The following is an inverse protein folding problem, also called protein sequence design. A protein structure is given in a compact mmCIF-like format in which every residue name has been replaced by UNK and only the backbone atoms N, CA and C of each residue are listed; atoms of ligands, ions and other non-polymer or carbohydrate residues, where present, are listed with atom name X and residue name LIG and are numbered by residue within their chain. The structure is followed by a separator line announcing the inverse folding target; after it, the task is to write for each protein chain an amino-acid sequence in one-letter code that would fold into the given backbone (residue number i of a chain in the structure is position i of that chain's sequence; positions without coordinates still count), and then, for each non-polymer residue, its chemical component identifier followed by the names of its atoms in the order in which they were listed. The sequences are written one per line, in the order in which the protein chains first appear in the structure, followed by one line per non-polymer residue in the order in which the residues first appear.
data_IF_474922482548
#
_entry.id   IF_474922482548
#
_cell.length_a   1.000
_cell.length_b   1.000
_cell.length_c   1.000
_cell.angle_alpha   90.00
_cell.angle_beta   90.00
_cell.angle_gamma   90.00
#
_symmetry.space_group_name_H-M   'P 1'
#
loop_
_entity.id
_entity.type
_entity.pdbx_description
1 polymer ?
#
# COMPACT_ATOMS: atom_id res chain seq x y z
N UNK A 1 -12.41 -7.50 19.89
CA UNK A 1 -11.35 -6.97 20.68
C UNK A 1 -10.27 -6.59 20.09
N UNK A 2 -9.26 -7.43 19.96
CA UNK A 2 -7.88 -7.44 19.20
C UNK A 2 -7.89 -6.75 18.05
N UNK A 3 -8.96 -7.19 17.12
CA UNK A 3 -8.93 -6.83 15.60
C UNK A 3 -9.80 -5.39 15.54
N UNK A 4 -10.62 -5.47 16.34
CA UNK A 4 -10.74 -3.54 16.52
C UNK A 4 -10.07 -2.61 17.21
N UNK A 5 -9.38 -3.25 17.77
CA UNK A 5 -8.27 -2.01 18.48
C UNK A 5 -7.56 -1.86 17.16
N UNK A 6 -6.83 -2.99 16.67
CA UNK A 6 -6.00 -2.97 15.84
C UNK A 6 -6.13 -2.09 14.32
N UNK A 7 -7.66 -2.31 14.29
CA UNK A 7 -7.78 -1.22 12.77
C UNK A 7 -8.10 0.34 13.19
N UNK A 8 -8.52 0.50 14.56
CA UNK A 8 -8.54 1.85 15.46
C UNK A 8 -7.15 2.80 15.41
N UNK A 9 -6.15 1.48 15.77
CA UNK A 9 -4.92 2.15 15.73
C UNK A 9 -4.17 2.50 14.19
N UNK A 10 -4.30 1.50 13.59
CA UNK A 10 -4.19 1.74 11.89
C UNK A 10 -4.36 3.04 11.52
N UNK A 11 -6.49 2.89 11.39
CA UNK A 11 -6.75 4.54 11.46
C UNK A 11 -6.27 5.71 12.04
N UNK A 12 -5.75 5.90 13.05
CA UNK A 12 -4.71 7.16 13.80
C UNK A 12 -3.25 6.75 13.02
N UNK A 13 -3.04 5.51 12.76
CA UNK A 13 -1.27 6.25 12.17
C UNK A 13 -0.19 5.33 13.27
N UNK A 14 -1.15 4.93 14.56
CA UNK A 14 -0.33 4.76 15.66
C UNK A 14 0.75 3.36 15.46
N UNK A 15 1.38 3.26 14.03
CA UNK A 15 2.17 2.08 13.50
C UNK A 15 2.92 1.20 14.84
N UNK A 16 3.40 1.63 16.17
CA UNK A 16 4.34 0.95 16.74
C UNK A 16 3.60 0.58 17.64
N UNK A 17 1.75 1.09 17.98
CA UNK A 17 1.05 0.10 19.38
C UNK A 17 0.50 -1.14 18.19
N UNK A 18 0.34 -0.48 17.05
CA UNK A 18 -0.51 -1.51 15.95
C UNK A 18 0.66 -2.97 15.70
N UNK A 19 1.51 -2.43 15.55
CA UNK A 19 2.56 -3.76 16.11
C UNK A 19 2.78 -4.47 16.61
N UNK A 20 2.37 -4.23 17.53
CA UNK A 20 2.41 -4.72 18.79
C UNK A 20 1.12 -5.69 19.52
N UNK A 21 -0.11 -4.75 19.20
CA UNK A 21 -1.05 -5.30 18.65
C UNK A 21 -1.48 -6.85 17.92
N UNK A 22 -0.55 -6.53 16.33
CA UNK A 22 -0.74 -7.52 15.49
C UNK A 22 0.77 -8.67 15.75
N UNK A 23 1.71 -8.51 16.49
CA UNK A 23 2.76 -9.66 17.21
C UNK A 23 1.37 -10.29 17.99
N UNK A 24 1.08 -10.00 18.60
CA UNK A 24 0.02 -10.56 19.71
C UNK A 24 -1.40 -11.23 19.20
N UNK A 25 -1.59 -10.75 18.09
CA UNK A 25 -2.43 -11.44 17.43
C UNK A 25 -2.41 -12.69 16.70
N UNK A 26 -1.07 -12.61 16.11
CA UNK A 26 -0.20 -13.94 15.57
C UNK A 26 0.17 -14.73 16.16
N UNK A 27 0.55 -14.25 17.66
CA UNK A 27 0.93 -15.25 18.17
C UNK A 27 -0.33 -16.15 19.03
N UNK A 28 -1.14 -15.58 19.16
CA UNK A 28 -2.43 -15.96 20.38
C UNK A 28 -3.15 -17.37 18.99
N UNK A 29 -2.58 -17.18 18.01
CA UNK A 29 -3.30 -18.33 17.38
C UNK A 29 -2.44 -19.44 16.84
N UNK A 30 -1.35 -19.29 17.14
CA UNK A 30 -0.20 -20.06 16.19
C UNK A 30 -0.79 -19.61 14.73
N UNK A 31 -0.03 -19.10 13.93
CA UNK A 31 -0.18 -18.20 13.00
C UNK A 31 -1.12 -19.23 11.51
N UNK A 32 -0.23 -20.39 11.55
CA UNK A 32 -0.75 -21.34 10.83
C UNK A 32 -3.15 -21.62 10.84
N UNK A 33 -3.16 -21.74 12.17
CA UNK A 33 -4.68 -21.78 12.36
C UNK A 33 -5.55 -20.73 11.59
N UNK A 34 -5.03 -20.20 11.17
CA UNK A 34 -6.20 -19.12 10.29
C UNK A 34 -6.25 -19.02 8.94
N UNK A 35 -7.35 -18.92 8.36
CA UNK A 35 -7.77 -19.38 6.87
C UNK A 35 -6.39 -17.84 6.22
N UNK A 36 -5.55 -18.52 5.24
CA UNK A 36 -4.63 -17.27 4.57
C UNK A 36 -5.39 -15.91 4.48
N UNK A 37 -6.83 -15.76 4.23
CA UNK A 37 -7.79 -14.35 3.84
C UNK A 37 -7.71 -13.25 4.97
N UNK A 38 -8.27 -14.03 6.43
CA UNK A 38 -7.81 -13.52 7.42
C UNK A 38 -6.57 -13.28 8.14
N UNK A 39 -5.27 -13.73 7.74
CA UNK A 39 -4.33 -13.26 7.33
C UNK A 39 -4.05 -12.33 6.86
N UNK A 40 -4.25 -12.13 5.26
CA UNK A 40 -4.24 -11.21 4.62
C UNK A 40 -4.56 -9.75 5.22
N UNK A 41 -5.50 -10.09 5.84
CA UNK A 41 -6.67 -8.89 6.09
C UNK A 41 -5.76 -7.83 6.89
N UNK A 42 -5.31 -8.88 7.85
CA UNK A 42 -4.17 -8.38 9.60
C UNK A 42 -2.98 -7.81 8.54
N UNK A 43 -2.55 -8.49 7.65
CA UNK A 43 -1.30 -7.63 6.88
C UNK A 43 -1.30 -6.57 6.47
N UNK A 44 -2.08 -6.57 5.32
CA UNK A 44 -3.16 -5.20 4.92
C UNK A 44 -3.68 -4.11 6.25
N UNK A 45 -3.99 -4.24 7.05
CA UNK A 45 -4.01 -3.31 7.92
C UNK A 45 -2.90 -3.27 8.79
N UNK A 46 -1.66 -3.53 9.09
CA UNK A 46 -0.75 -3.32 9.14
C UNK A 46 0.24 -1.76 8.49
N UNK A 47 0.12 -2.37 7.25
CA UNK A 47 0.64 -1.84 5.95
C UNK A 47 -0.44 -0.10 6.06
N UNK A 48 -1.73 -0.35 6.10
CA UNK A 48 -2.57 0.92 6.54
C UNK A 48 -1.83 1.92 7.79
N UNK A 49 -1.43 0.88 8.81
CA UNK A 49 -0.69 1.40 9.62
C UNK A 49 0.35 2.19 9.48
N UNK A 50 1.04 1.42 9.17
CA UNK A 50 2.87 2.22 8.28
C UNK A 50 2.41 3.12 6.98
N UNK A 51 1.56 3.11 6.15
CA UNK A 51 0.58 4.33 5.30
C UNK A 51 0.62 5.68 6.30
N UNK A 52 -0.69 5.38 7.03
CA UNK A 52 -1.21 6.43 7.29
C UNK A 52 -0.15 7.48 8.46
N UNK A 53 1.06 6.36 8.68
CA UNK A 53 2.23 6.99 9.71
C UNK A 53 3.40 7.88 8.62
N UNK A 54 3.35 7.49 7.00
CA UNK A 54 4.31 7.75 5.99
C UNK A 54 5.73 7.10 6.65
N UNK A 55 5.90 5.92 7.19
CA UNK A 55 6.64 4.92 7.26
C UNK A 55 7.04 3.53 5.97
N UNK A 56 7.46 4.35 5.37
CA UNK A 56 7.26 3.55 4.06
C UNK A 56 8.65 2.08 3.73
N UNK A 57 9.71 2.59 5.38
CA UNK A 57 10.58 1.42 5.18
C UNK A 57 9.98 0.24 6.05
N UNK A 58 9.44 0.19 7.43
CA UNK A 58 8.53 -0.24 7.83
C UNK A 58 7.55 -1.12 6.91
N UNK A 59 6.74 -0.12 5.87
CA UNK A 59 5.52 -1.13 4.91
C UNK A 59 6.72 -1.50 4.16
N UNK A 60 7.66 -1.36 3.54
CA UNK A 60 8.17 -2.52 3.12
C UNK A 60 8.67 -3.95 3.36
N UNK A 61 9.44 -3.97 4.88
CA UNK A 61 9.92 -4.84 5.80
C UNK A 61 8.73 -5.87 5.95
N UNK A 62 7.36 -5.04 6.36
CA UNK A 62 6.42 -5.53 6.52
C UNK A 62 5.72 -6.67 5.02
N UNK A 63 5.91 -5.80 3.74
CA UNK A 63 5.55 -6.66 2.76
C UNK A 63 6.66 -8.08 2.40
N UNK A 64 7.89 -7.35 2.69
CA UNK A 64 8.63 -9.18 2.32
C UNK A 64 8.61 -10.18 3.74
N UNK A 65 8.16 -9.72 4.77
CA UNK A 65 7.25 -10.48 5.67
C UNK A 65 6.50 -11.28 5.45
N UNK A 66 5.24 -10.15 4.49
CA UNK A 66 4.06 -11.27 4.04
C UNK A 66 4.55 -12.29 3.17
N UNK A 67 5.19 -11.89 1.99
CA UNK A 67 5.83 -12.61 1.01
C UNK A 67 6.07 -13.71 1.71
N UNK A 68 7.50 -13.64 2.59
CA UNK A 68 8.36 -14.56 3.03
C UNK A 68 7.38 -15.83 3.82
N UNK A 69 6.05 -15.31 4.00
CA UNK A 69 5.10 -16.19 4.81
C UNK A 69 4.09 -16.74 3.98
N UNK A 70 4.42 -16.82 2.50
CA UNK A 70 3.44 -17.32 1.51
C UNK A 70 2.38 -16.66 0.85
N UNK A 71 1.87 -15.44 2.11
CA UNK A 71 0.94 -14.83 1.83
C UNK A 71 0.72 -14.01 0.62
N UNK A 72 0.17 -13.97 -0.56
CA UNK A 72 0.03 -13.16 -1.41
C UNK A 72 -0.55 -11.92 -1.87
N UNK A 73 0.08 -11.00 -2.43
CA UNK A 73 0.04 -9.72 -2.31
C UNK A 73 -1.20 -9.22 -3.16
N UNK A 74 -2.29 -8.25 -2.78
CA UNK A 74 -2.90 -8.12 -3.94
C UNK A 74 -3.17 -6.36 -3.71
N UNK A 75 -4.12 -5.67 -5.00
CA UNK A 75 -3.93 -4.25 -5.32
C UNK A 75 -4.19 -3.41 -4.00
N UNK A 76 -4.62 -4.02 -2.75
CA UNK A 76 -4.54 -2.88 -2.03
C UNK A 76 -3.32 -3.05 -1.11
N UNK A 77 -2.39 -3.91 -1.03
CA UNK A 77 -1.31 -4.24 -0.45
C UNK A 77 -0.28 -3.18 -1.63
N UNK A 78 -0.33 -2.83 -2.97
CA UNK A 78 0.68 -2.05 -3.36
C UNK A 78 0.24 -0.63 -3.24
N UNK A 79 -1.29 -0.55 -3.08
CA UNK A 79 -2.02 0.81 -3.13
C UNK A 79 -1.29 1.20 -1.90
N UNK A 80 -1.42 0.41 -0.68
CA UNK A 80 -0.91 0.83 0.64
C UNK A 80 0.95 0.76 0.73
N UNK A 81 1.58 0.50 -0.06
CA UNK A 81 2.95 0.65 -0.42
C UNK A 81 3.17 2.01 -0.81
N UNK A 82 2.23 2.09 -1.45
CA UNK A 82 2.93 3.06 -2.34
C UNK A 82 2.11 4.57 -0.98
N UNK A 83 0.90 4.50 -1.04
CA UNK A 83 0.62 5.40 -0.18
C UNK A 83 1.49 6.10 1.12
N UNK A 84 2.59 5.05 1.50
CA UNK A 84 3.36 5.11 2.80
C UNK A 84 4.33 6.07 2.09
N UNK A 85 5.13 5.38 0.92
CA UNK A 85 6.37 6.66 0.21
C UNK A 85 5.98 7.80 -0.50
N UNK A 86 4.60 8.07 -0.75
CA UNK A 86 4.03 9.17 -1.22
C UNK A 86 4.01 10.26 0.18
N UNK A 87 3.45 9.55 1.09
CA UNK A 87 3.60 10.54 2.35
C UNK A 87 4.60 10.95 2.97
N UNK A 88 5.69 10.02 2.85
CA UNK A 88 7.21 9.99 3.12
C UNK A 88 8.12 10.92 2.24
N UNK A 89 7.30 11.10 0.92
CA UNK A 89 7.72 12.70 -0.07
C UNK A 89 9.17 11.15 -0.11
N UNK A 90 9.03 10.13 -0.71
CA UNK A 90 9.73 9.30 -1.45
C UNK A 90 8.88 8.85 -3.11
N UNK A 91 9.47 9.88 -3.33
CA UNK A 91 9.29 9.26 -4.65
C UNK A 91 9.85 8.21 -5.46
N UNK A 92 10.91 8.05 -5.10
CA UNK A 92 11.03 6.57 -5.76
C UNK A 92 10.76 5.51 -5.78
N UNK A 93 10.30 5.97 -3.94
CA UNK A 93 9.80 4.49 -3.74
C UNK A 93 8.36 4.33 -4.09
N UNK A 94 7.56 5.47 -3.96
CA UNK A 94 6.46 5.47 -4.33
C UNK A 94 6.25 4.92 -5.89
N UNK A 95 7.63 5.72 -6.83
CA UNK A 95 7.58 4.57 -8.42
C UNK A 95 7.73 3.62 -8.63
N UNK A 96 8.66 2.96 -7.36
CA UNK A 96 9.36 1.48 -7.41
C UNK A 96 7.58 0.53 -7.11
N UNK A 97 6.85 1.02 -6.17
CA UNK A 97 5.95 0.48 -5.72
C UNK A 97 4.50 0.47 -7.27
N UNK A 98 4.79 1.51 -7.52
CA UNK A 98 3.85 1.88 -8.83
C UNK A 98 4.02 0.32 -10.18
N UNK A 99 5.36 -0.06 -10.04
CA UNK A 99 6.12 -0.30 -11.18
C UNK A 99 5.50 -2.41 -10.38
N UNK A 100 6.06 -2.55 -9.40
CA UNK A 100 6.06 -3.68 -8.56
C UNK A 100 4.49 -4.22 -8.92
N UNK A 101 3.29 -3.15 -8.42
CA UNK A 101 2.08 -3.38 -8.55
C UNK A 101 1.66 -3.63 -10.37
N UNK A 102 2.22 -2.96 -11.04
CA UNK A 102 1.96 -3.58 -12.97
C UNK A 102 2.23 -4.68 -13.39
N UNK A 103 3.50 -4.81 -13.08
CA UNK A 103 4.26 -6.23 -13.14
C UNK A 103 3.59 -6.91 -12.82
N UNK A 104 3.14 -6.93 -11.49
CA UNK A 104 2.42 -7.73 -10.74
C UNK A 104 1.29 -8.10 -11.12
N UNK A 105 0.61 -7.59 -12.83
CA UNK A 105 -0.53 -7.41 -13.48
C UNK A 105 -1.73 -7.04 -12.72
N UNK A 106 -1.57 -5.85 -11.38
CA UNK A 106 -2.45 -5.61 -11.15
C UNK A 106 -2.96 -4.05 -11.49
N UNK A 107 -3.90 -3.61 -11.89
CA UNK A 107 -3.83 -2.13 -12.80
C UNK A 107 -3.97 -1.28 -11.57
N UNK A 108 -3.12 0.26 -11.73
CA UNK A 108 -2.85 1.40 -11.18
C UNK A 108 -4.39 1.93 -11.41
N UNK A 109 -4.88 2.38 -10.46
CA UNK A 109 -6.02 3.49 -10.20
C UNK A 109 -5.47 4.74 -10.83
N UNK A 110 -6.44 5.91 -10.65
CA UNK A 110 -6.14 7.02 -10.50
C UNK A 110 -6.18 7.42 -9.12
N UNK A 111 -6.44 6.99 -7.86
CA UNK A 111 -5.72 7.02 -6.64
C UNK A 111 -3.96 6.90 -6.73
N UNK A 112 -3.65 5.77 -7.18
CA UNK A 112 -2.09 5.94 -7.07
C UNK A 112 -1.35 6.90 -8.03
N UNK A 113 -2.10 6.95 -8.88
CA UNK A 113 -1.22 8.53 -9.72
C UNK A 113 -1.27 9.89 -8.63
N UNK A 114 -2.44 9.76 -7.93
CA UNK A 114 -2.72 10.94 -6.98
C UNK A 114 -1.72 11.08 -6.23
N UNK A 115 -1.48 9.66 -5.21
CA UNK A 115 -0.47 9.37 -4.27
C UNK A 115 0.59 9.78 -5.07
N UNK A 116 1.14 9.82 -6.40
CA UNK A 116 2.36 9.67 -6.79
C UNK A 116 2.78 11.45 -7.20
N UNK A 117 1.28 12.04 -7.43
CA UNK A 117 1.51 13.71 -7.71
C UNK A 117 1.91 14.38 -6.54
N UNK A 118 1.25 13.61 -5.57
CA UNK A 118 1.23 14.23 -4.18
C UNK A 118 2.83 14.06 -3.42
N UNK A 119 3.54 13.16 -3.91
CA UNK A 119 4.80 12.51 -3.33
C UNK A 119 5.54 13.69 -4.25
N UNK A 120 5.82 14.18 -5.78
CA UNK A 120 6.72 14.75 -6.57
C UNK A 120 6.11 16.17 -6.00
N UNK A 121 5.42 16.60 -5.57
CA UNK A 121 4.79 17.68 -5.51
C UNK A 121 5.51 18.50 -3.61
N UNK A 122 5.24 17.11 -2.91
CA UNK A 122 6.42 17.38 -1.65
C UNK A 122 7.84 17.77 -1.81
N UNK A 123 8.17 16.63 -3.19
CA UNK A 123 9.50 17.15 -3.53
C UNK A 123 9.60 18.05 -4.05
N UNK A 124 9.08 18.95 -4.45
CA UNK A 124 9.35 19.96 -5.40
C UNK A 124 9.76 19.60 -6.91
N UNK A 125 9.36 18.24 -7.48
CA UNK A 125 9.90 17.83 -8.35
C UNK A 125 8.29 18.30 -9.38
N UNK A 126 8.44 19.39 -10.13
CA UNK A 126 7.07 19.64 -10.53
C UNK A 126 6.90 18.84 -11.86
N UNK A 127 8.37 18.83 -12.51
CA UNK A 127 8.07 17.89 -14.28
C UNK A 127 7.50 16.47 -13.76
N UNK A 128 7.73 15.88 -12.69
CA UNK A 128 7.27 14.20 -11.98
C UNK A 128 6.26 14.10 -11.70
N UNK A 129 5.35 15.57 -11.21
CA UNK A 129 4.26 15.84 -10.58
C UNK A 129 3.15 15.48 -12.58
N UNK A 130 4.15 16.53 -13.60
CA UNK A 130 3.15 16.65 -14.78
C UNK A 130 2.89 15.47 -15.58
N UNK A 131 4.61 14.30 -15.97
CA UNK A 131 4.46 13.03 -15.87
C UNK A 131 3.22 12.25 -15.60
N UNK A 132 3.38 12.11 -14.12
CA UNK A 132 1.97 11.75 -13.35
C UNK A 132 1.03 11.86 -13.83
N UNK A 133 0.61 12.87 -14.06
CA UNK A 133 -0.65 13.44 -14.43
C UNK A 133 -0.89 12.60 -16.09
N UNK A 134 -0.07 12.93 -17.02
CA UNK A 134 -0.17 12.73 -18.45
C UNK A 134 -0.42 10.80 -18.45
N UNK A 135 0.63 10.39 -17.68
CA UNK A 135 0.16 8.68 -17.73
C UNK A 135 -0.90 8.11 -16.91
N UNK A 136 -1.63 8.79 -16.16
CA UNK A 136 -3.01 8.86 -15.49
C UNK A 136 -3.79 9.17 -16.50
N UNK A 137 -3.45 10.50 -17.83
CA UNK A 137 -4.91 10.64 -18.90
C UNK A 137 -5.06 9.96 -19.58
N UNK A 138 -3.36 9.43 -20.26
CA UNK A 138 -3.21 8.21 -21.29
C UNK A 138 -3.78 6.95 -20.42
N UNK A 139 -3.50 6.25 -19.27
CA UNK A 139 -4.09 5.09 -19.25
C UNK A 139 -5.42 5.30 -18.96
N UNK A 140 -6.27 6.29 -18.46
CA UNK A 140 -7.54 6.35 -19.11
C UNK A 140 -8.36 6.32 -20.01
N UNK A 141 -7.82 6.94 -20.65
CA UNK A 141 -8.23 6.58 -22.30
C UNK A 141 -8.07 5.75 -22.92
N UNK A 142 -7.01 4.56 -22.43
CA UNK A 142 -7.57 3.09 -22.84
C UNK A 142 -8.39 2.47 -22.52
N UNK A 143 -8.56 2.92 -21.15
CA UNK A 143 -9.94 2.49 -20.93
C UNK A 143 -11.35 2.56 -21.18
N UNK A 144 -11.50 4.17 -21.36
CA UNK A 144 -12.47 4.34 -22.54
C UNK A 144 -13.14 3.96 -23.74
N UNK A 145 -11.54 3.46 -24.32
CA UNK A 145 -11.87 3.10 -25.53
C UNK A 145 -12.11 1.72 -26.00
N UNK A 146 -12.22 0.73 -24.62
CA UNK A 146 -12.79 -0.62 -24.99
C UNK A 146 -14.43 -0.95 -24.27
N UNK A 147 -15.10 -0.11 -24.72
CA UNK A 147 -16.69 -0.14 -24.39
C UNK A 147 -17.15 0.44 -25.49
N UNK A 148 -16.80 0.11 -26.58
CA UNK A 148 -17.58 0.25 -27.90
C UNK A 148 -17.30 -0.78 -28.99
N UNK A 149 -17.76 -2.04 -28.93
CA UNK A 149 -17.93 -2.95 -29.76
C UNK A 149 -19.18 -3.89 -29.24
#
# INVERSE_FOLDING_TARGET
VLLHELNALAAAGHAALAEAHFRRLLGVAQGDAWPASRQRMLWNTMLKAFANAGQHVEAASHYEAMMRNRLAPNAKTFGKLLEAAAKAGDETAAEHWLREMTESRFSARALNYNELMHAAANAHHLEAAELWLHRMLEGQLQHAGGRGC
#
